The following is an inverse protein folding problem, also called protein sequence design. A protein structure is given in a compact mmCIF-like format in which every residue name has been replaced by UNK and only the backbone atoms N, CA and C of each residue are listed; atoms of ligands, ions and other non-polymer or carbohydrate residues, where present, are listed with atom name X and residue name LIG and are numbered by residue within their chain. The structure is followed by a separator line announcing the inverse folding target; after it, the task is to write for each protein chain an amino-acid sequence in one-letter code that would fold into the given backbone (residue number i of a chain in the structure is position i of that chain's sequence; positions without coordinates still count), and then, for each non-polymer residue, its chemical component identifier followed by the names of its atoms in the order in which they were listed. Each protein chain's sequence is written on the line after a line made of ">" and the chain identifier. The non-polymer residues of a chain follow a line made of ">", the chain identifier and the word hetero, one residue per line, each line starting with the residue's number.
data_IF_030285594015
#
_entry.id   IF_030285594015
#
_cell.length_a   1.000
_cell.length_b   1.000
_cell.length_c   1.000
_cell.angle_alpha   90.00
_cell.angle_beta   90.00
_cell.angle_gamma   90.00
#
_symmetry.space_group_name_H-M   'P 1'
#
loop_
_entity.id
_entity.type
_entity.pdbx_description
1 polymer ?
#
# COMPACT_ATOMS: atom_id res chain seq x y z
N UNK A 1 21.94 -5.73 3.15
CA UNK A 1 21.31 -6.34 2.09
C UNK A 1 20.12 -7.08 2.25
N UNK A 2 18.83 -6.38 1.15
CA UNK A 2 17.55 -6.33 1.56
C UNK A 2 17.18 -7.77 1.31
N UNK A 3 17.02 -8.32 2.48
CA UNK A 3 16.28 -9.60 2.26
C UNK A 3 14.76 -9.22 1.96
N UNK A 4 14.15 -9.91 0.99
CA UNK A 4 12.63 -9.49 0.62
C UNK A 4 11.87 -9.92 1.53
N UNK A 5 10.45 -9.55 2.13
CA UNK A 5 9.84 -10.41 2.59
C UNK A 5 9.23 -11.57 2.32
N UNK A 6 9.43 -12.53 3.68
CA UNK A 6 9.16 -14.08 2.92
C UNK A 6 7.82 -13.76 2.05
N UNK A 7 7.82 -14.64 0.30
CA UNK A 7 6.93 -14.93 -0.20
C UNK A 7 5.39 -15.11 0.40
N UNK A 8 5.26 -15.99 1.44
CA UNK A 8 4.02 -16.18 1.89
C UNK A 8 3.47 -15.09 3.21
N UNK A 9 4.36 -13.62 3.28
CA UNK A 9 3.79 -12.72 3.75
C UNK A 9 3.43 -11.89 2.44
N UNK A 10 4.44 -11.50 1.33
CA UNK A 10 3.83 -10.92 0.00
C UNK A 10 2.46 -11.52 -0.41
N UNK A 11 1.99 -12.78 -0.63
CA UNK A 11 0.95 -13.46 -1.40
C UNK A 11 -0.20 -12.71 -0.35
N UNK A 12 0.06 -13.19 1.14
CA UNK A 12 -0.96 -12.90 2.02
C UNK A 12 -1.41 -11.06 2.10
N UNK A 13 -0.21 -10.27 1.68
CA UNK A 13 -0.74 -8.69 1.60
C UNK A 13 -1.20 -8.33 0.41
N UNK A 14 -0.80 -9.13 -0.82
CA UNK A 14 -1.46 -8.84 -2.08
C UNK A 14 -3.28 -9.14 -2.32
N UNK A 15 -3.38 -10.35 -1.50
CA UNK A 15 -4.22 -10.86 -1.06
C UNK A 15 -5.26 -10.05 -0.27
N UNK A 16 -4.95 -9.42 0.89
CA UNK A 16 -5.55 -8.42 1.44
C UNK A 16 -6.01 -7.17 0.57
N UNK A 17 -4.76 -6.89 0.17
CA UNK A 17 -5.07 -5.51 -0.95
C UNK A 17 -4.37 -5.97 -2.22
N UNK A 18 -5.50 -6.59 -3.32
CA UNK A 18 -5.74 -6.48 -4.31
C UNK A 18 -5.68 -5.13 -5.40
N UNK A 19 -4.40 -5.01 -6.53
CA UNK A 19 -3.95 -3.85 -6.98
C UNK A 19 -5.24 -3.53 -7.54
N UNK A 20 -6.28 -3.94 -8.23
CA UNK A 20 -7.38 -3.47 -9.06
C UNK A 20 -8.50 -2.38 -7.92
N UNK A 21 -8.27 -2.83 -6.89
CA UNK A 21 -9.09 -2.31 -5.40
C UNK A 21 -8.25 -1.08 -5.50
N UNK A 22 -7.46 -1.07 -5.12
CA UNK A 22 -6.38 0.20 -5.01
C UNK A 22 -6.44 0.98 -5.69
N UNK A 23 -6.49 0.63 -6.96
CA UNK A 23 -6.51 1.46 -8.79
C UNK A 23 -7.73 2.46 -8.09
N UNK A 24 -9.11 1.45 -8.03
CA UNK A 24 -10.75 1.95 -8.17
C UNK A 24 -11.02 3.22 -7.07
N UNK A 25 -10.29 2.64 -5.94
CA UNK A 25 -9.94 3.55 -4.81
C UNK A 25 -9.45 4.75 -5.11
N UNK A 26 -8.29 4.96 -5.85
CA UNK A 26 -7.15 6.04 -6.03
C UNK A 26 -8.28 6.96 -7.14
N UNK A 27 -8.80 6.47 -8.27
CA UNK A 27 -9.67 6.84 -8.59
C UNK A 27 -10.27 7.54 -8.54
N UNK A 28 -11.20 7.41 -7.30
CA UNK A 28 -12.08 8.30 -6.41
C UNK A 28 -11.20 9.64 -5.92
N UNK A 29 -9.95 9.52 -5.94
CA UNK A 29 -9.40 11.00 -5.49
C UNK A 29 -8.51 11.88 -6.67
N UNK A 30 -9.07 12.85 -7.02
CA UNK A 30 -8.30 14.07 -8.00
C UNK A 30 -6.72 13.57 -7.77
N UNK A 31 -6.27 12.81 -7.05
CA UNK A 31 -4.57 12.57 -7.30
C UNK A 31 -4.18 11.65 -7.88
N UNK A 32 -4.96 10.90 -8.70
CA UNK A 32 -4.81 10.00 -9.63
C UNK A 32 -4.52 10.95 -10.99
N UNK A 33 -5.16 11.56 -11.41
CA UNK A 33 -5.74 12.51 -12.36
C UNK A 33 -4.79 13.54 -12.66
N UNK A 34 -3.96 13.76 -11.72
CA UNK A 34 -3.44 15.14 -11.53
C UNK A 34 -1.92 14.79 -11.93
N UNK A 35 -1.37 13.61 -11.21
CA UNK A 35 -0.24 13.86 -11.25
C UNK A 35 0.31 11.74 -12.43
N UNK A 36 0.89 11.88 -13.72
CA UNK A 36 0.76 10.98 -14.45
C UNK A 36 1.94 10.39 -14.04
N UNK A 37 2.88 10.53 -12.88
CA UNK A 37 3.67 9.79 -12.35
C UNK A 37 3.20 9.00 -11.06
N UNK A 38 2.48 8.98 -10.60
CA UNK A 38 1.61 8.17 -9.51
C UNK A 38 0.76 7.09 -9.74
N UNK A 39 1.58 6.25 -9.55
CA UNK A 39 1.14 4.88 -9.20
C UNK A 39 0.75 4.45 -7.81
N UNK A 40 -0.12 4.17 -7.32
CA UNK A 40 -0.98 3.85 -6.18
C UNK A 40 -0.54 2.59 -5.51
N UNK A 41 -0.15 1.70 -6.44
CA UNK A 41 0.06 0.16 -6.39
C UNK A 41 0.95 -0.01 -6.15
N UNK A 42 2.08 0.86 -6.59
CA UNK A 42 3.53 1.04 -6.49
C UNK A 42 4.01 1.76 -5.61
N UNK A 43 3.40 2.63 -4.91
CA UNK A 43 3.10 3.39 -3.79
C UNK A 43 2.95 2.46 -2.59
N UNK A 44 1.63 1.90 -2.53
CA UNK A 44 1.27 1.09 -1.34
C UNK A 44 2.42 0.24 -0.70
N UNK A 45 2.56 -0.32 -2.16
CA UNK A 45 3.50 -1.87 -1.78
C UNK A 45 5.04 -1.77 -1.46
N UNK A 46 5.25 -0.09 -2.13
CA UNK A 46 6.50 0.32 -1.52
C UNK A 46 6.37 0.79 0.25
N UNK A 47 5.55 1.28 0.24
CA UNK A 47 5.18 1.44 1.93
C UNK A 47 5.98 -0.05 3.12
N UNK A 48 4.34 -0.63 2.69
CA UNK A 48 3.79 -1.98 3.05
C UNK A 48 5.71 -2.82 3.38
N UNK A 49 6.22 -3.01 2.10
CA UNK A 49 7.56 -3.78 1.74
C UNK A 49 8.93 -2.86 2.17
N UNK A 50 9.18 -1.72 1.89
CA UNK A 50 9.85 -1.22 2.24
C UNK A 50 9.91 -0.59 3.71
N UNK A 51 8.48 0.19 4.34
CA UNK A 51 8.83 1.32 5.18
C UNK A 51 8.99 -0.32 6.61
N UNK A 52 8.08 -0.97 6.52
CA UNK A 52 7.88 -1.60 7.53
C UNK A 52 9.26 -2.65 7.16
N UNK A 53 9.91 -3.09 6.96
CA UNK A 53 11.10 -4.13 7.21
C UNK A 53 12.49 -3.36 7.62
N UNK A 54 12.32 -2.01 8.41
CA UNK A 54 13.19 -1.39 9.02
C UNK A 54 14.59 -1.25 8.35
N UNK A 55 14.74 -0.81 7.50
CA UNK A 55 16.23 -0.94 7.01
C UNK A 55 16.50 0.32 6.79
N UNK A 56 15.73 1.19 6.22
CA UNK A 56 15.98 2.81 5.62
C UNK A 56 15.43 3.51 5.77
N UNK A 57 14.84 4.36 7.09
CA UNK A 57 13.77 5.04 7.56
C UNK A 57 14.44 6.74 7.01
N UNK A 58 14.29 6.70 5.61
CA UNK A 58 14.55 8.02 5.04
C UNK A 58 13.39 8.36 3.72
N UNK A 59 12.69 8.89 3.63
CA UNK A 59 12.22 9.40 2.40
C UNK A 59 12.20 9.59 1.36
N UNK A 60 13.73 9.85 1.23
CA UNK A 60 14.68 9.32 -0.24
C UNK A 60 14.90 7.86 -0.44
N UNK A 61 15.19 7.31 0.49
CA UNK A 61 15.48 5.59 -0.11
C UNK A 61 13.84 4.98 -0.14
N UNK A 62 12.85 5.49 0.53
CA UNK A 62 11.10 5.62 -0.04
C UNK A 62 11.12 5.75 -1.16
N UNK A 63 11.77 7.05 -1.59
CA UNK A 63 11.24 7.79 -3.48
C UNK A 63 12.48 6.51 -4.15
N UNK A 64 13.50 6.23 -3.72
CA UNK A 64 14.47 5.66 -4.95
C UNK A 64 13.99 4.42 -4.63
N UNK A 65 12.87 3.70 -3.93
CA UNK A 65 12.53 2.37 -3.88
C UNK A 65 11.10 2.43 -4.45
N UNK A 66 10.64 3.38 -4.65
CA UNK A 66 9.09 4.24 -5.54
C UNK A 66 9.51 3.77 -6.80
N UNK A 67 10.38 4.65 -7.25
CA UNK A 67 11.32 4.75 -8.77
C UNK A 67 11.33 3.24 -9.27
N UNK A 68 12.01 2.46 -8.61
CA UNK A 68 12.49 0.95 -9.15
C UNK A 68 11.09 0.24 -9.07
N UNK A 69 9.98 0.64 -7.98
CA UNK A 69 8.49 -0.67 -8.20
C UNK A 69 7.88 0.07 -9.24
N UNK A 70 7.73 1.18 -9.40
CA UNK A 70 6.90 2.03 -10.39
C UNK A 70 7.63 2.15 -11.82
N UNK A 71 8.61 1.61 -11.90
CA UNK A 71 9.47 1.41 -13.24
C UNK A 71 8.86 2.45 -13.85
N UNK A 72 9.57 3.97 -13.15
CA UNK A 72 9.22 5.08 -13.59
C UNK A 72 10.41 6.00 -14.13
N UNK A 73 10.54 6.83 -14.58
CA UNK A 73 11.63 7.55 -14.79
C UNK A 73 11.88 8.98 -13.51
N UNK A 74 13.40 8.95 -13.71
CA UNK A 74 13.60 10.32 -12.15
C UNK A 74 12.46 11.19 -11.49
N UNK A 75 12.12 10.41 -10.34
CA UNK A 75 10.89 11.75 -9.89
C UNK A 75 11.90 12.54 -9.03
N UNK A 76 11.57 13.77 -8.79
CA UNK A 76 12.50 14.71 -7.95
C UNK A 76 11.43 14.16 -6.62
N UNK A 77 12.56 14.80 -5.47
CA UNK A 77 12.18 14.77 -4.57
C UNK A 77 11.02 15.69 -3.91
N UNK A 78 10.89 16.82 -4.12
CA UNK A 78 9.58 17.80 -4.29
C UNK A 78 8.56 17.47 -4.79
N UNK A 79 8.50 17.22 -6.14
CA UNK A 79 7.38 16.31 -6.48
C UNK A 79 6.41 14.90 -5.97
N UNK A 80 7.37 14.02 -5.76
CA UNK A 80 7.11 12.94 -4.39
C UNK A 80 6.56 13.43 -3.02
N UNK A 81 7.37 14.30 -2.66
CA UNK A 81 6.82 15.41 -1.78
C UNK A 81 5.69 15.55 -1.11
N UNK A 82 5.30 16.55 -2.46
CA UNK A 82 3.65 17.05 -2.76
C UNK A 82 2.88 15.87 -2.69
N UNK A 83 2.64 15.07 -2.79
CA UNK A 83 2.01 14.22 -2.57
C UNK A 83 1.71 13.33 -1.53
N UNK A 84 1.90 13.85 -0.95
CA UNK A 84 1.80 13.96 0.55
C UNK A 84 0.81 15.13 1.07
N UNK A 85 -0.13 15.26 0.34
CA UNK A 85 -1.28 16.45 0.63
C UNK A 85 -2.32 15.39 1.55
N UNK A 86 -3.27 16.21 2.55
CA UNK A 86 -4.47 15.71 3.14
C UNK A 86 -5.09 14.63 2.77
N UNK A 87 -5.06 15.21 1.23
CA UNK A 87 -6.49 14.00 0.59
C UNK A 87 -5.48 12.80 -0.16
N UNK A 88 -4.39 12.07 0.27
CA UNK A 88 -3.62 11.01 0.12
C UNK A 88 -3.41 10.42 1.27
N UNK A 89 -3.17 11.27 2.69
CA UNK A 89 -3.56 10.75 3.79
C UNK A 89 -5.18 10.06 3.96
N UNK A 90 -5.43 10.51 3.99
CA UNK A 90 -6.93 10.04 3.86
C UNK A 90 -7.23 8.97 3.16
N UNK A 91 -7.14 9.09 1.58
CA UNK A 91 -6.81 8.10 1.23
C UNK A 91 -6.66 6.47 1.95
N UNK A 92 -5.34 7.14 2.11
CA UNK A 92 -4.06 5.68 3.00
C UNK A 92 -5.31 5.44 4.46
N UNK A 93 -6.04 6.33 4.79
CA UNK A 93 -6.56 6.12 6.07
C UNK A 93 -7.67 4.99 5.58
N UNK A 94 -8.68 5.60 4.33
CA UNK A 94 -9.88 4.60 4.33
C UNK A 94 -8.90 3.22 3.37
N UNK A 95 -8.33 3.33 2.98
CA UNK A 95 -7.64 1.79 2.63
C UNK A 95 -7.29 1.19 4.28
N UNK A 96 -6.39 1.56 4.46
CA UNK A 96 -6.53 1.02 6.11
C UNK A 96 -7.66 0.50 7.06
N UNK A 97 -8.89 1.08 6.95
CA UNK A 97 -9.81 1.25 7.85
C UNK A 97 -10.95 0.05 7.19
N UNK A 98 -10.83 0.05 5.84
CA UNK A 98 -11.36 -0.46 5.20
C UNK A 98 -10.86 -1.80 5.26
N UNK A 99 -9.85 -2.10 5.19
CA UNK A 99 -8.63 -3.63 5.28
C UNK A 99 -8.84 -4.52 6.80
N UNK A 100 -8.85 -2.90 7.73
CA UNK A 100 -9.30 -3.97 8.93
C UNK A 100 -10.69 -4.10 9.54
N UNK A 101 -11.54 -3.20 8.91
CA UNK A 101 -12.87 -3.66 8.91
C UNK A 101 -13.32 -5.38 8.46
N UNK A 102 -12.38 -5.37 7.54
CA UNK A 102 -12.39 -6.74 6.57
C UNK A 102 -11.18 -8.14 6.91
N UNK A 103 -10.50 -7.49 7.76
CA UNK A 103 -9.87 -8.17 8.95
C UNK A 103 -10.53 -8.96 10.22
N UNK A 104 -11.12 -7.53 11.04
CA UNK A 104 -12.23 -8.45 11.46
C UNK A 104 -13.70 -8.93 11.03
N UNK A 105 -13.80 -9.05 10.27
CA UNK A 105 -14.88 -9.57 9.12
C UNK A 105 -14.44 -11.11 9.10
N UNK A 106 -13.33 -11.13 8.26
CA UNK A 106 -12.78 -12.50 7.74
C UNK A 106 -12.37 -13.23 9.79
N UNK A 107 -12.19 -12.70 10.74
CA UNK A 107 -11.85 -13.01 11.78
C UNK A 107 -13.34 -13.32 12.55
N UNK A 108 -13.96 -12.66 12.44
CA UNK A 108 -15.48 -13.49 12.81
C UNK A 108 -15.97 -14.36 11.62
N UNK A 109 -15.76 -14.61 10.44
CA UNK A 109 -16.11 -15.42 9.94
C UNK A 109 -15.17 -17.11 10.21
N UNK A 110 -13.80 -17.18 10.36
CA UNK A 110 -13.08 -17.91 10.56
C UNK A 110 -13.70 -18.42 12.32
N UNK A 111 -13.90 -17.41 13.33
CA UNK A 111 -14.63 -17.69 14.45
C UNK A 111 -15.43 -18.65 14.15
N UNK A 112 -16.88 -18.32 13.35
CA UNK A 112 -18.02 -19.14 13.31
C UNK A 112 -17.75 -20.20 13.00
N UNK A 113 -16.68 -20.69 11.93
CA UNK A 113 -16.71 -21.64 10.79
C UNK A 113 -16.03 -22.62 12.41
N UNK A 114 -15.17 -22.30 13.25
CA UNK A 114 -14.62 -23.18 14.27
C UNK A 114 -15.74 -23.79 15.77
N UNK A 115 -17.07 -22.72 15.46
CA UNK A 115 -17.73 -22.99 16.71
C UNK A 115 -19.00 -23.84 16.18
N UNK A 116 -19.05 -23.96 14.99
CA UNK A 116 -19.58 -25.04 13.90
C UNK A 116 -19.31 -26.47 14.19
N UNK A 117 -17.81 -26.15 14.13
CA UNK A 117 -17.37 -27.87 13.99
C UNK A 117 -16.93 -28.59 15.67
N UNK A 118 -17.86 -27.92 17.10
CA UNK A 118 -17.78 -28.76 18.23
C UNK A 118 -19.08 -29.32 18.48
#
# INVERSE_FOLDING_TARGET
>A
MYSPPDSVVVDRIQRAFPSDELRERARATNLVERERKFDIVALFYTLTFGFAAGTDRSLQAFLERYVEMADCDKLSYAAFHDWFEPGFVALLREILDDAIENLDTGRAELNGRLERSG
#
